data_IF_019727154678
#
_entry.id   IF_019727154678
#
_cell.length_a   1.000
_cell.length_b   1.000
_cell.length_c   1.000
_cell.angle_alpha   90.00
_cell.angle_beta   90.00
_cell.angle_gamma   90.00
#
_symmetry.space_group_name_H-M   'P 1'
#
loop_
_entity.id
_entity.type
_entity.pdbx_description
1 polymer ?
#
# COMPACT_ATOMS: atom_id res chain seq x y z
N UNK A 1 -11.86 2.10 -14.71
CA UNK A 1 -10.31 2.59 -14.43
C UNK A 1 -9.90 1.07 -13.33
N UNK A 2 -8.58 -0.04 -13.71
CA UNK A 2 -8.31 -0.81 -12.79
C UNK A 2 -8.28 -0.26 -11.22
N UNK A 3 -8.41 -1.05 -10.31
CA UNK A 3 -8.25 -1.32 -8.99
C UNK A 3 -6.95 -1.17 -8.44
N UNK A 4 -5.69 0.03 -9.12
CA UNK A 4 -4.50 -0.10 -8.71
C UNK A 4 -3.93 -0.17 -6.85
N UNK A 5 -5.19 0.08 -6.26
CA UNK A 5 -5.00 -0.06 -4.74
C UNK A 5 -5.07 -1.08 -4.44
N UNK A 6 -6.01 -2.24 -5.12
CA UNK A 6 -6.25 -3.87 -4.58
C UNK A 6 -5.03 -3.99 -4.88
N UNK A 7 -4.29 -4.22 -6.09
CA UNK A 7 -2.94 -4.76 -6.40
C UNK A 7 -1.91 -4.39 -5.54
N UNK A 8 -1.67 -3.02 -5.31
CA UNK A 8 -0.65 -2.56 -3.83
C UNK A 8 -0.86 -3.42 -2.59
N UNK A 9 -2.47 -3.49 -2.25
CA UNK A 9 -2.44 -3.86 -0.80
C UNK A 9 -2.17 -5.40 -0.96
N UNK A 10 -2.34 -5.99 -1.85
CA UNK A 10 -2.49 -7.47 -1.98
C UNK A 10 -0.87 -7.87 -2.29
N UNK A 11 -0.01 -7.15 -3.06
CA UNK A 11 1.51 -7.11 -3.16
C UNK A 11 2.33 -6.71 -1.39
N UNK A 12 1.44 -6.02 -0.74
CA UNK A 12 1.86 -5.86 1.01
C UNK A 12 1.88 -6.96 1.43
N UNK A 13 0.34 -7.68 1.10
CA UNK A 13 0.37 -8.60 2.19
C UNK A 13 1.40 -10.10 1.58
N UNK A 14 1.29 -10.23 -0.08
CA UNK A 14 2.29 -11.23 -0.01
C UNK A 14 4.04 -11.05 0.78
N UNK A 15 4.24 -9.97 0.90
CA UNK A 15 5.64 -9.27 1.14
C UNK A 15 5.09 -10.02 2.61
N UNK A 16 4.13 -9.79 3.51
CA UNK A 16 3.77 -9.88 5.01
C UNK A 16 3.77 -11.37 4.85
N UNK A 17 3.10 -12.68 3.91
CA UNK A 17 3.06 -13.88 4.19
C UNK A 17 4.17 -14.59 3.83
N UNK A 18 5.01 -13.72 2.98
CA UNK A 18 6.45 -14.10 2.92
C UNK A 18 7.52 -14.34 4.29
N UNK A 19 7.14 -12.89 5.30
CA UNK A 19 7.54 -12.83 6.02
C UNK A 19 7.38 -13.12 7.60
N UNK A 20 6.11 -14.76 7.61
CA UNK A 20 5.70 -15.69 7.94
C UNK A 20 4.57 -15.07 8.88
N UNK A 21 3.70 -13.61 8.25
CA UNK A 21 2.16 -12.85 8.96
C UNK A 21 1.44 -13.36 8.11
N UNK A 22 0.62 -13.60 8.94
CA UNK A 22 -0.45 -13.24 8.43
C UNK A 22 -1.89 -12.19 8.98
N UNK A 23 -2.05 -11.34 8.68
CA UNK A 23 -3.31 -10.22 8.95
C UNK A 23 -4.52 -10.35 8.46
N UNK A 24 -5.05 -10.24 9.39
CA UNK A 24 -6.80 -9.68 8.83
C UNK A 24 -7.20 -8.68 9.03
N UNK A 25 -6.34 -7.77 9.73
CA UNK A 25 -7.41 -6.25 9.93
C UNK A 25 -6.33 -5.59 8.57
N UNK A 26 -6.89 -4.62 8.73
CA UNK A 26 -5.92 -3.21 7.92
C UNK A 26 -4.78 -2.41 9.01
N UNK A 27 -5.12 -2.53 10.31
CA UNK A 27 -5.07 -2.24 11.20
C UNK A 27 -3.17 -2.66 11.51
N UNK A 28 -3.55 -4.37 11.82
CA UNK A 28 -2.21 -5.12 11.78
C UNK A 28 -1.64 -4.99 10.68
N UNK A 29 -1.80 -4.95 9.55
CA UNK A 29 -1.29 -5.25 7.78
C UNK A 29 -0.49 -3.99 7.97
N UNK A 30 -1.03 -2.79 7.97
CA UNK A 30 -0.17 -1.37 8.40
C UNK A 30 0.87 -1.26 9.42
N UNK A 31 0.77 -1.93 10.42
CA UNK A 31 1.39 -2.36 11.91
C UNK A 31 2.95 -2.82 11.31
N UNK A 32 2.71 -4.50 10.97
CA UNK A 32 3.49 -4.95 10.95
C UNK A 32 4.56 -4.74 9.18
N UNK A 33 3.79 -4.53 8.26
CA UNK A 33 4.26 -3.60 7.20
C UNK A 33 5.38 -2.49 7.85
N UNK A 34 4.75 -1.84 8.35
CA UNK A 34 5.80 -0.30 9.27
C UNK A 34 6.93 -1.09 9.91
N UNK A 35 6.78 -2.02 10.69
CA UNK A 35 7.94 -2.56 11.48
C UNK A 35 8.85 -3.32 10.65
N UNK A 36 8.39 -4.35 9.60
CA UNK A 36 9.69 -5.20 8.50
C UNK A 36 9.82 -4.90 7.58
N UNK A 37 9.08 -3.29 7.34
CA UNK A 37 10.36 -3.07 5.84
C UNK A 37 10.27 -1.40 6.02
N UNK A 38 9.68 -0.53 6.75
CA UNK A 38 9.57 1.12 6.60
C UNK A 38 10.44 1.16 7.61
N UNK A 39 10.30 0.66 9.41
CA UNK A 39 11.53 0.96 10.54
C UNK A 39 12.68 0.34 10.21
N UNK A 40 12.64 -0.49 9.67
CA UNK A 40 13.61 -1.21 8.69
C UNK A 40 14.53 -0.54 8.46
N UNK A 41 14.36 0.32 7.56
CA UNK A 41 14.58 1.16 6.08
C UNK A 41 14.53 0.63 4.98
N UNK A 42 14.03 -0.47 4.51
CA UNK A 42 14.05 -1.31 3.77
C UNK A 42 13.57 -0.59 2.36
N UNK A 43 12.07 -0.20 2.90
CA UNK A 43 11.62 0.74 2.30
C UNK A 43 11.21 2.20 2.96
N UNK A 44 10.42 2.90 1.60
CA UNK A 44 11.18 4.36 2.49
C UNK A 44 9.14 4.76 2.80
N UNK A 45 9.08 5.60 3.44
CA UNK A 45 7.89 6.32 4.00
C UNK A 45 6.82 6.67 2.74
N UNK A 46 7.20 6.80 1.54
CA UNK A 46 6.49 7.02 0.58
C UNK A 46 5.92 5.57 0.32
N UNK A 47 6.54 4.80 0.51
CA UNK A 47 5.75 3.43 0.18
C UNK A 47 4.20 3.06 1.30
N UNK A 48 4.96 3.47 2.75
CA UNK A 48 3.67 3.62 3.81
C UNK A 48 2.68 4.62 3.11
N UNK A 49 2.82 5.74 3.06
CA UNK A 49 2.13 6.79 2.59
C UNK A 49 0.73 6.50 1.33
N UNK A 50 1.33 5.58 0.63
CA UNK A 50 0.89 4.87 -0.82
C UNK A 50 0.11 3.82 -0.04
N UNK A 51 -0.14 3.07 0.56
CA UNK A 51 -0.60 2.15 1.31
C UNK A 51 -1.90 3.06 2.46
N UNK A 52 -1.40 3.45 2.93
CA UNK A 52 -2.52 4.45 3.80
C UNK A 52 -3.82 5.39 2.64
N UNK A 53 -3.00 6.17 1.61
CA UNK A 53 -4.08 6.74 0.70
C UNK A 53 -4.87 5.88 -0.14
N UNK A 54 -4.06 4.80 -0.42
CA UNK A 54 -4.90 4.05 -1.00
C UNK A 54 -6.42 2.85 -0.28
N UNK A 55 -6.14 3.06 0.81
CA UNK A 55 -6.53 2.00 2.49
C UNK A 55 -7.66 3.58 2.25
N UNK A 56 -7.65 4.73 2.74
CA UNK A 56 -8.22 5.79 2.99
C UNK A 56 -9.45 6.20 1.66
N UNK A 57 -8.62 6.11 0.14
CA UNK A 57 -9.55 5.93 -1.20
C UNK A 57 -10.67 5.54 -0.79
N UNK A 58 -10.39 3.88 -0.85
CA UNK A 58 -11.19 2.69 -1.08
C UNK A 58 -12.90 3.01 0.17
N UNK A 59 -12.07 3.16 1.27
CA UNK A 59 -13.00 3.65 2.20
C UNK A 59 -13.93 4.66 1.71
N UNK A 60 -13.07 5.67 1.35
CA UNK A 60 -14.15 7.06 0.63
C UNK A 60 -15.12 6.80 -0.47
N UNK A 61 -14.39 6.00 -1.32
CA UNK A 61 -15.23 5.15 -2.55
C UNK A 61 -16.61 4.54 -2.12
N UNK A 62 -16.65 3.55 -1.00
CA UNK A 62 -17.56 2.88 -0.11
C UNK A 62 -18.33 3.94 0.42
N UNK A 63 -18.19 4.83 1.05
CA UNK A 63 -19.10 5.28 2.40
C UNK A 63 -19.03 6.63 2.06
N UNK A 64 -18.39 7.36 1.34
CA UNK A 64 -18.38 9.20 1.19
C UNK A 64 -18.46 9.55 -0.50
N UNK A 65 -19.02 9.56 -1.13
CA UNK A 65 -19.20 10.01 -2.97
C UNK A 65 -18.27 11.32 -3.18
N UNK A 66 -17.55 11.70 -2.13
CA UNK A 66 -16.77 12.40 -2.71
C UNK A 66 -15.63 11.85 -3.07
N UNK A 67 -15.11 11.25 -4.50
CA UNK A 67 -13.91 10.85 -5.29
C UNK A 67 -13.42 11.67 -6.15
N UNK A 68 -12.50 12.57 -6.37
CA UNK A 68 -11.75 13.07 -7.24
C UNK A 68 -11.07 12.67 -8.56
N UNK A 69 -10.95 12.97 -9.31
CA UNK A 69 -9.68 12.50 -10.84
C UNK A 69 -8.67 12.94 -10.34
N UNK A 70 -8.07 14.02 -9.54
CA UNK A 70 -6.89 14.57 -8.84
C UNK A 70 -6.47 13.72 -8.04
N UNK A 71 -7.79 13.32 -7.09
CA UNK A 71 -7.08 12.27 -5.74
C UNK A 71 -6.41 10.88 -6.55
N UNK A 72 -7.30 10.02 -7.43
CA UNK A 72 -7.01 9.24 -7.96
C UNK A 72 -5.68 8.79 -8.84
N UNK A 73 -5.65 10.00 -9.41
CA UNK A 73 -3.90 10.11 -10.55
C UNK A 73 -3.03 10.19 -9.36
N UNK A 74 -3.06 10.72 -8.44
CA UNK A 74 -2.26 10.65 -7.42
C UNK A 74 -1.81 9.55 -7.19
N UNK A 75 -3.15 8.83 -6.65
CA UNK A 75 -2.89 7.13 -5.84
C UNK A 75 -2.24 6.67 -6.86
N UNK A 76 -2.44 6.37 -7.99
CA UNK A 76 -1.81 5.93 -8.89
C UNK A 76 -0.57 6.05 -9.17
N UNK A 77 -0.04 7.26 -9.20
CA UNK A 77 1.53 7.25 -9.34
C UNK A 77 2.31 7.01 -8.03
N UNK A 78 1.91 7.14 -6.96
CA UNK A 78 2.65 6.90 -5.59
C UNK A 78 2.60 5.11 -5.55
N UNK A 79 1.35 4.07 -5.84
CA UNK A 79 1.45 3.12 -6.05
C UNK A 79 2.40 2.37 -7.01
N UNK A 80 2.74 2.94 -7.79
CA UNK A 80 3.96 2.53 -9.12
C UNK A 80 4.87 2.66 -8.64
N UNK A 81 5.18 3.85 -8.38
CA UNK A 81 6.66 4.57 -7.53
C UNK A 81 6.87 3.24 -6.56
N UNK A 82 6.10 3.15 -5.08
CA UNK A 82 6.37 2.24 -4.06
C UNK A 82 6.15 0.56 -4.55
N UNK A 83 5.61 0.33 -6.20
CA UNK A 83 5.87 -1.18 -6.41
C UNK A 83 7.28 -0.93 -6.78
N UNK A 84 8.15 -0.17 -7.76
CA UNK A 84 9.14 0.38 -7.95
C UNK A 84 9.73 -0.41 -7.49
N UNK A 85 9.99 0.78 -6.27
CA UNK A 85 10.50 0.46 -4.68
C UNK A 85 10.79 -0.59 -4.61
N UNK A 86 9.57 -1.28 -3.69
CA UNK A 86 9.47 -3.03 -3.58
C UNK A 86 10.54 -3.82 -4.55
N UNK A 87 10.40 -3.67 -5.89
CA UNK A 87 10.92 -4.75 -7.08
C UNK A 87 12.51 -4.71 -6.51
N UNK A 88 12.85 -3.39 -6.85
CA UNK A 88 14.42 -2.89 -6.74
C UNK A 88 15.08 -3.29 -5.35
N UNK A 89 14.36 -2.99 -3.81
CA UNK A 89 14.90 -3.05 -2.98
C UNK A 89 14.80 -4.67 -1.98
N UNK A 90 13.96 -5.46 -2.73
CA UNK A 90 13.30 -6.66 -2.38
C UNK A 90 13.84 -7.90 -3.63
N UNK A 91 14.37 -7.41 -4.15
CA UNK A 91 14.76 -8.64 -5.58
C UNK A 91 13.72 -9.23 -6.37
N UNK A 92 12.30 -8.90 -6.69
CA UNK A 92 11.31 -9.68 -6.73
C UNK A 92 11.88 -9.19 -8.53
#
# INVERSE_FOLDING_TARGET
MGDYSSLFFHGVRALLYRSGYREESHVALKLAFSELYINTGILTQNVYKALERGMNLREMADYKENYSQSGASNLIEMVIEGLKEIEKELDY
#
